data_IF_463750218982
#
_entry.id   IF_463750218982
#
_cell.length_a   1.000
_cell.length_b   1.000
_cell.length_c   1.000
_cell.angle_alpha   90.00
_cell.angle_beta   90.00
_cell.angle_gamma   90.00
#
_symmetry.space_group_name_H-M   'P 1'
#
loop_
_entity.id
_entity.type
_entity.pdbx_description
1 polymer ?
#
# COMPACT_ATOMS: atom_id res chain seq x y z
N UNK A 1 -11.20 -2.94 13.59
CA UNK A 1 -11.50 -2.16 12.23
C UNK A 1 -10.16 -1.17 11.71
N UNK A 2 -9.50 -0.05 12.74
CA UNK A 2 -8.64 0.28 12.73
C UNK A 2 -7.18 0.06 12.23
N UNK A 3 -6.51 -1.02 13.25
CA UNK A 3 -5.51 -1.32 13.53
C UNK A 3 -4.84 -2.45 12.29
N UNK A 4 -5.89 -2.83 11.47
CA UNK A 4 -5.11 -3.54 10.20
C UNK A 4 -4.81 -2.88 8.89
N UNK A 5 -5.67 -1.56 9.00
CA UNK A 5 -5.00 -0.54 7.93
C UNK A 5 -4.05 0.23 8.62
N UNK A 6 -3.76 0.42 9.45
CA UNK A 6 -2.64 0.97 10.23
C UNK A 6 -1.53 0.28 9.88
N UNK A 7 -1.61 -1.58 10.09
CA UNK A 7 -0.40 -2.53 10.30
C UNK A 7 -0.44 -2.46 8.65
N UNK A 8 -1.20 -2.22 7.53
CA UNK A 8 -1.54 -2.32 6.05
C UNK A 8 -0.73 -0.91 5.84
N UNK A 9 -0.65 0.36 6.19
CA UNK A 9 -0.34 1.59 5.66
C UNK A 9 1.15 1.45 6.09
N UNK A 10 1.55 0.50 7.47
CA UNK A 10 2.97 0.84 7.89
C UNK A 10 3.87 -0.17 7.29
N UNK A 11 3.32 -1.06 6.51
CA UNK A 11 4.03 -2.16 5.68
C UNK A 11 4.68 -3.18 6.39
N UNK A 12 3.74 -3.80 7.87
CA UNK A 12 3.57 -4.92 8.59
C UNK A 12 3.78 -5.67 7.82
N UNK A 13 4.80 -6.79 8.20
CA UNK A 13 5.09 -8.27 7.59
C UNK A 13 3.74 -9.01 6.84
N UNK A 14 2.70 -8.68 7.96
CA UNK A 14 1.20 -9.63 7.55
C UNK A 14 0.21 -8.59 6.66
N UNK A 15 0.87 -7.53 6.36
CA UNK A 15 -0.01 -6.66 5.27
C UNK A 15 -1.03 -7.43 4.23
N UNK A 16 -0.48 -8.08 3.47
CA UNK A 16 -1.09 -9.27 2.77
C UNK A 16 -2.41 -9.74 2.66
N UNK A 17 -2.35 -10.74 4.34
CA UNK A 17 -3.37 -10.44 4.82
C UNK A 17 -4.21 -9.67 5.51
N UNK A 18 -3.39 -8.48 5.96
CA UNK A 18 -4.61 -7.39 6.61
C UNK A 18 -5.34 -6.90 5.29
N UNK A 19 -4.68 -6.54 4.04
CA UNK A 19 -5.54 -6.62 2.74
C UNK A 19 -6.58 -7.59 2.27
N UNK A 20 -6.27 -8.43 2.33
CA UNK A 20 -7.10 -9.87 1.64
C UNK A 20 -8.48 -9.79 3.13
N UNK A 21 -7.69 -9.73 4.24
CA UNK A 21 -8.76 -9.43 5.35
C UNK A 21 -9.82 -8.42 5.39
N UNK A 22 -9.35 -6.78 4.64
CA UNK A 22 -10.59 -5.71 4.53
C UNK A 22 -11.10 -5.66 3.18
N UNK A 23 -10.35 -7.07 2.69
CA UNK A 23 -10.86 -6.64 0.85
C UNK A 23 -10.33 -5.45 0.15
N UNK A 24 -9.61 -4.69 0.72
CA UNK A 24 -9.13 -3.50 0.31
C UNK A 24 -8.15 -4.39 -0.99
N UNK A 25 -8.08 -3.91 -2.10
CA UNK A 25 -7.13 -4.08 -3.54
C UNK A 25 -6.64 -3.11 -3.74
N UNK A 26 -6.94 -1.78 -3.54
CA UNK A 26 -6.13 -0.43 -4.15
C UNK A 26 -5.86 0.20 -2.79
N UNK A 27 -4.42 0.77 -2.88
CA UNK A 27 -3.97 1.85 -1.86
C UNK A 27 -3.53 2.75 -2.59
N UNK A 28 -4.28 4.10 -2.38
CA UNK A 28 -3.92 5.42 -2.87
C UNK A 28 -2.59 6.10 -1.59
N UNK A 29 -1.37 6.19 -2.64
CA UNK A 29 -0.26 6.92 -1.86
C UNK A 29 0.08 8.46 -2.08
N UNK A 30 -0.70 9.17 -2.34
CA UNK A 30 -0.37 10.87 -1.98
C UNK A 30 0.96 11.59 -1.21
N UNK A 31 0.96 12.39 -1.32
CA UNK A 31 2.23 13.65 -0.62
C UNK A 31 1.83 13.31 1.26
N UNK A 32 0.43 13.41 1.41
CA UNK A 32 -0.19 13.49 3.01
C UNK A 32 0.04 12.24 3.34
N UNK A 33 -0.23 10.95 2.82
CA UNK A 33 0.61 9.50 3.62
C UNK A 33 2.41 9.55 3.44
N UNK A 34 2.54 10.01 2.36
CA UNK A 34 3.84 9.90 2.93
C UNK A 34 4.80 10.60 3.73
N UNK A 35 3.92 11.68 4.32
CA UNK A 35 4.43 12.96 5.50
C UNK A 35 3.77 12.15 6.95
N UNK A 36 2.71 11.33 6.56
CA UNK A 36 2.42 10.52 7.80
C UNK A 36 2.97 9.34 8.15
N UNK A 37 3.34 8.79 7.15
CA UNK A 37 3.67 7.40 7.01
C UNK A 37 5.39 7.25 6.59
N UNK A 38 5.89 8.25 7.06
CA UNK A 38 6.98 8.02 6.59
C UNK A 38 8.02 7.49 7.13
N UNK A 39 7.96 6.70 7.99
CA UNK A 39 8.68 5.15 8.46
C UNK A 39 8.24 3.90 8.80
N UNK A 40 7.24 4.12 7.69
CA UNK A 40 6.70 3.08 7.39
C UNK A 40 7.61 2.15 5.96
N UNK A 41 7.77 0.84 6.28
CA UNK A 41 8.52 0.04 5.48
C UNK A 41 7.97 -0.13 3.86
N UNK A 42 6.42 0.07 3.85
CA UNK A 42 5.75 -0.26 2.39
C UNK A 42 6.73 -1.09 1.88
N UNK A 43 6.50 -2.51 1.86
CA UNK A 43 6.95 -3.27 1.02
C UNK A 43 5.83 -3.90 0.20
N UNK A 44 5.17 -3.53 -0.05
CA UNK A 44 3.90 -3.15 -1.13
C UNK A 44 3.74 -2.33 -1.83
N UNK A 45 4.98 -1.20 -2.00
CA UNK A 45 5.30 -0.30 -3.06
C UNK A 45 6.27 -0.88 -3.69
N UNK A 46 7.32 -1.67 -3.63
CA UNK A 46 8.17 -2.78 -4.26
C UNK A 46 7.47 -3.62 -5.01
N UNK A 47 6.53 -4.48 -4.12
CA UNK A 47 5.88 -5.70 -4.64
C UNK A 47 4.49 -5.99 -5.57
N UNK A 48 3.79 -4.54 -4.99
CA UNK A 48 2.77 -4.53 -5.87
C UNK A 48 2.71 -3.28 -6.80
N UNK A 49 1.55 -3.75 -8.13
CA UNK A 49 1.62 -2.88 -9.01
C UNK A 49 1.20 -1.94 -9.12
N UNK A 50 2.12 -0.89 -9.56
CA UNK A 50 1.89 0.82 -9.81
C UNK A 50 0.75 0.86 -10.08
N UNK A 51 -0.64 0.97 -10.59
CA UNK A 51 -2.11 1.18 -11.25
C UNK A 51 -1.45 2.61 -12.18
N UNK A 52 -0.95 3.98 -11.30
CA UNK A 52 -1.05 5.21 -11.82
C UNK A 52 -0.72 6.30 -10.86
N UNK A 53 0.24 6.79 -11.53
CA UNK A 53 1.04 7.71 -10.84
C UNK A 53 1.08 9.20 -11.23
N UNK A 54 0.71 9.86 -10.35
CA UNK A 54 1.14 11.33 -10.99
C UNK A 54 1.13 12.50 -9.62
N UNK A 55 1.05 13.78 -10.06
CA UNK A 55 1.62 14.92 -9.06
C UNK A 55 0.62 14.83 -7.94
N UNK A 56 -0.71 14.33 -7.97
CA UNK A 56 -1.45 13.89 -6.48
C UNK A 56 -1.25 12.71 -6.16
N UNK A 57 -0.11 11.59 -6.54
CA UNK A 57 -0.24 10.52 -5.56
C UNK A 57 0.08 9.29 -6.67
N UNK A 58 0.38 8.30 -6.16
CA UNK A 58 0.35 6.92 -6.40
C UNK A 58 -0.83 5.87 -6.19
N UNK A 59 -1.24 5.05 -6.68
CA UNK A 59 -2.27 4.00 -6.59
C UNK A 59 -1.45 2.83 -7.34
N UNK A 60 -2.00 1.59 -6.35
CA UNK A 60 -0.98 0.54 -6.07
C UNK A 60 -1.99 -0.63 -5.92
N UNK A 61 -1.87 -1.29 -6.79
CA UNK A 61 -3.08 -2.50 -6.72
C UNK A 61 -2.32 -3.76 -5.92
N UNK A 62 -2.89 -4.00 -4.65
CA UNK A 62 -2.09 -4.73 -3.57
C UNK A 62 -2.58 -6.38 -3.84
N UNK A 63 -3.69 -6.56 -5.06
CA UNK A 63 -3.80 -7.85 -5.07
C UNK A 63 -3.34 -8.56 -6.54
N UNK A 64 -2.42 -7.31 -7.02
CA UNK A 64 -1.63 -7.92 -8.31
C UNK A 64 -0.22 -7.69 -7.83
N UNK A 65 0.77 -8.61 -7.90
CA UNK A 65 2.57 -8.54 -8.02
C UNK A 65 2.68 -7.16 -9.22
N UNK A 66 3.61 -6.77 -8.52
CA UNK A 66 4.76 -5.49 -9.52
C UNK A 66 5.08 -6.30 -10.88
N UNK A 67 5.19 -6.24 -11.82
CA UNK A 67 5.94 -6.84 -12.69
C UNK A 67 7.41 -7.02 -12.66
N UNK A 68 7.54 -8.35 -12.56
CA UNK A 68 9.05 -8.40 -12.55
C UNK A 68 9.86 -8.06 -14.07
N UNK A 69 10.22 -6.81 -14.04
CA UNK A 69 11.37 -6.27 -15.10
C UNK A 69 12.74 -7.19 -15.14
#
# INVERSE_FOLDING_TARGET
ANDQLTALMNGAANWRDAAKALGVRYIFWGQDERTNYQSSSRPWEATAFLVASGDWGSIYDLAQDAPAH
#
